data_IF_483607211083
#
_entry.id   IF_483607211083
#
_cell.length_a   1.000
_cell.length_b   1.000
_cell.length_c   1.000
_cell.angle_alpha   90.00
_cell.angle_beta   90.00
_cell.angle_gamma   90.00
#
_symmetry.space_group_name_H-M   'P 1'
#
loop_
_entity.id
_entity.type
_entity.pdbx_description
1 polymer ?
#
# COMPACT_ATOMS: atom_id res chain seq x y z
N UNK A 1 -63.05 37.34 10.56
CA UNK A 1 -63.10 37.54 8.72
C UNK A 1 -61.99 37.88 8.08
N UNK A 2 -61.04 39.06 8.36
CA UNK A 2 -59.60 39.37 7.61
C UNK A 2 -58.63 38.29 7.67
N UNK A 3 -58.32 37.71 9.12
CA UNK A 3 -57.68 37.15 9.74
C UNK A 3 -58.31 35.75 9.20
N UNK A 4 -59.48 35.27 9.38
CA UNK A 4 -59.52 34.21 8.88
C UNK A 4 -59.46 33.61 7.69
N UNK A 5 -59.72 34.70 6.26
CA UNK A 5 -58.76 34.87 5.83
C UNK A 5 -57.50 34.37 4.98
N UNK A 6 -56.60 34.89 5.57
CA UNK A 6 -55.65 34.82 5.46
C UNK A 6 -55.14 33.16 5.77
N UNK A 7 -55.28 33.08 7.18
CA UNK A 7 -55.18 31.59 7.68
C UNK A 7 -55.77 30.70 6.63
N UNK A 8 -56.96 30.70 6.14
CA UNK A 8 -57.49 29.61 5.36
C UNK A 8 -56.62 29.75 3.97
N UNK A 9 -56.26 30.77 3.16
CA UNK A 9 -55.25 30.98 2.02
C UNK A 9 -53.97 30.00 2.19
N UNK A 10 -53.33 30.64 3.24
CA UNK A 10 -51.81 30.23 3.69
C UNK A 10 -52.14 29.10 4.18
N UNK A 11 -53.50 27.64 4.66
CA UNK A 11 -53.56 26.67 5.01
C UNK A 11 -53.36 25.70 3.94
N UNK A 12 -54.62 26.23 2.53
CA UNK A 12 -54.23 25.94 1.74
C UNK A 12 -53.12 25.54 0.59
N UNK A 13 -52.13 26.93 0.65
CA UNK A 13 -51.09 26.90 -0.10
C UNK A 13 -49.72 25.84 0.71
N UNK A 14 -49.76 25.98 2.23
CA UNK A 14 -48.69 25.31 2.75
C UNK A 14 -48.66 23.72 2.03
N UNK A 15 -49.80 22.93 2.32
CA UNK A 15 -49.87 21.75 1.24
C UNK A 15 -49.82 21.47 -0.36
N UNK A 16 -49.66 22.84 -0.98
CA UNK A 16 -49.32 22.26 -2.28
C UNK A 16 -47.82 22.62 -2.41
N UNK A 17 -47.16 23.51 -1.81
CA UNK A 17 -45.75 23.58 -1.72
C UNK A 17 -45.00 22.17 -1.78
N UNK A 18 -45.94 21.34 -0.19
CA UNK A 18 -45.28 20.15 0.15
C UNK A 18 -45.27 19.49 -0.82
N UNK A 19 -46.31 19.21 -1.66
CA UNK A 19 -47.07 18.30 -2.55
C UNK A 19 -45.56 18.12 -3.90
N UNK A 20 -45.23 19.13 -4.39
CA UNK A 20 -44.90 19.84 -5.03
C UNK A 20 -43.27 19.33 -4.89
N UNK A 21 -42.87 19.32 -3.39
CA UNK A 21 -41.72 19.35 -2.64
C UNK A 21 -41.30 18.22 -2.76
N UNK A 22 -42.33 17.12 -2.62
CA UNK A 22 -42.02 15.67 -2.40
C UNK A 22 -42.25 14.92 -3.96
N UNK A 23 -42.69 15.59 -5.11
CA UNK A 23 -43.23 14.95 -6.45
C UNK A 23 -40.81 15.84 -6.88
N UNK A 24 -40.36 16.24 -6.46
CA UNK A 24 -38.96 16.97 -7.04
C UNK A 24 -38.30 15.91 -6.32
N UNK A 25 -38.30 15.46 -5.26
CA UNK A 25 -37.33 14.62 -4.01
C UNK A 25 -37.55 13.50 -4.97
N UNK A 26 -36.18 13.22 -5.29
CA UNK A 26 -35.38 11.99 -6.14
C UNK A 26 -35.24 10.90 -4.65
N UNK A 27 -35.16 11.11 -3.71
CA UNK A 27 -34.97 10.26 -2.76
C UNK A 27 -35.48 9.10 -2.06
N UNK A 28 -35.14 7.99 -2.55
CA UNK A 28 -36.08 6.78 -1.95
C UNK A 28 -36.98 6.48 -0.80
N UNK A 29 -37.86 7.74 -0.24
CA UNK A 29 -38.67 7.68 0.93
C UNK A 29 -39.43 6.46 1.04
N UNK A 30 -39.17 5.96 2.25
CA UNK A 30 -39.74 4.97 2.54
C UNK A 30 -41.16 5.44 2.51
N UNK A 31 -42.21 3.98 2.10
CA UNK A 31 -43.82 4.47 2.18
C UNK A 31 -44.64 4.63 3.26
N UNK A 32 -43.62 5.05 4.26
CA UNK A 32 -44.33 5.25 5.60
C UNK A 32 -44.12 6.63 5.87
N UNK A 33 -43.23 6.88 5.36
CA UNK A 33 -42.84 8.35 5.66
C UNK A 33 -43.48 8.96 4.50
N UNK A 34 -43.88 8.92 3.61
CA UNK A 34 -44.92 9.18 2.34
C UNK A 34 -46.09 9.50 2.95
N UNK A 35 -46.76 8.36 3.93
CA UNK A 35 -47.89 8.60 4.43
C UNK A 35 -48.13 9.54 5.11
N UNK A 36 -47.19 9.84 6.14
CA UNK A 36 -46.76 10.42 7.30
C UNK A 36 -47.10 12.37 7.25
N UNK A 37 -46.59 12.31 6.00
CA UNK A 37 -46.39 13.75 5.20
C UNK A 37 -47.70 14.02 4.31
N UNK A 38 -48.43 12.94 3.85
CA UNK A 38 -50.46 12.73 3.26
C UNK A 38 -50.81 13.25 4.34
N UNK A 39 -50.38 12.65 5.49
CA UNK A 39 -51.47 12.70 6.82
C UNK A 39 -51.68 14.45 7.20
N UNK A 40 -49.79 14.84 6.73
CA UNK A 40 -49.94 16.05 7.51
C UNK A 40 -50.54 17.28 6.63
N UNK A 41 -50.27 17.09 5.33
CA UNK A 41 -51.14 18.18 4.07
C UNK A 41 -52.68 17.80 4.67
N UNK A 42 -52.99 16.72 4.72
CA UNK A 42 -54.60 16.20 5.18
C UNK A 42 -55.09 17.22 6.49
N UNK A 43 -54.43 17.06 7.61
CA UNK A 43 -54.55 17.96 8.86
C UNK A 43 -54.72 19.46 8.62
N UNK A 44 -53.04 20.21 7.75
CA UNK A 44 -53.21 21.78 7.53
C UNK A 44 -54.49 21.76 6.51
N UNK A 45 -55.28 21.40 5.63
CA UNK A 45 -56.06 21.57 4.73
C UNK A 45 -57.26 21.55 5.10
N UNK A 46 -57.59 20.36 6.42
CA UNK A 46 -58.39 20.64 7.30
C UNK A 46 -58.97 21.54 8.52
N UNK A 47 -57.80 21.98 9.10
CA UNK A 47 -57.34 23.06 9.61
C UNK A 47 -58.31 24.13 8.90
N UNK A 48 -58.04 24.33 7.81
CA UNK A 48 -57.71 25.50 6.88
C UNK A 48 -59.37 25.51 6.44
N UNK A 49 -59.82 24.71 6.28
CA UNK A 49 -61.58 24.05 6.03
C UNK A 49 -62.11 24.68 6.95
N UNK A 50 -61.93 24.96 8.37
CA UNK A 50 -62.47 25.26 9.32
C UNK A 50 -62.57 26.76 9.02
N UNK A 51 -61.22 27.51 9.37
CA UNK A 51 -61.54 29.13 8.67
C UNK A 51 -62.54 29.31 7.55
N UNK A 52 -62.21 28.71 6.37
CA UNK A 52 -62.86 28.88 5.31
C UNK A 52 -64.62 29.07 5.81
N UNK A 53 -64.76 27.75 6.41
CA UNK A 53 -66.32 27.85 7.27
C UNK A 53 -66.89 29.00 7.67
N UNK A 54 -66.17 29.28 8.68
CA UNK A 54 -65.95 30.79 10.01
C UNK A 54 -66.05 31.65 9.13
N UNK A 55 -65.53 32.04 8.10
CA UNK A 55 -65.93 33.25 6.77
C UNK A 55 -66.78 33.67 6.23
N UNK A 56 -67.81 32.51 6.12
CA UNK A 56 -68.58 32.01 5.72
C UNK A 56 -70.47 32.21 6.63
N UNK A 57 -69.91 32.11 8.01
CA UNK A 57 -70.96 31.73 8.46
C UNK A 57 -71.94 33.01 9.04
N UNK A 58 -71.46 34.30 8.88
CA UNK A 58 -72.32 35.41 8.42
C UNK A 58 -73.64 35.49 7.09
N UNK A 59 -73.20 34.91 6.23
CA UNK A 59 -74.28 34.55 5.06
C UNK A 59 -74.84 33.18 5.37
N UNK A 60 -74.84 32.30 6.06
CA UNK A 60 -75.62 30.94 6.42
C UNK A 60 -75.71 29.98 7.54
N UNK A 61 -75.99 28.89 7.64
CA UNK A 61 -76.38 28.27 8.79
C UNK A 61 -75.46 27.51 8.53
N UNK A 62 -74.15 27.69 8.99
CA UNK A 62 -72.97 26.98 8.87
C UNK A 62 -72.43 25.49 9.62
N UNK A 63 -73.30 25.60 11.24
CA UNK A 63 -72.75 24.61 12.02
C UNK A 63 -72.76 23.42 12.35
N UNK A 64 -73.70 22.71 11.40
CA UNK A 64 -73.52 21.41 10.82
C UNK A 64 -72.10 21.24 10.17
N UNK A 65 -71.66 22.25 8.78
CA UNK A 65 -70.68 21.69 7.95
C UNK A 65 -69.15 21.92 9.17
N UNK A 66 -69.38 23.09 9.80
CA UNK A 66 -68.61 23.20 11.25
C UNK A 66 -68.08 21.94 11.85
N UNK A 67 -69.00 21.60 12.16
CA UNK A 67 -69.32 20.12 13.38
C UNK A 67 -68.63 18.65 12.40
N UNK A 68 -68.98 18.81 11.17
CA UNK A 68 -68.50 17.83 10.37
C UNK A 68 -67.00 18.16 10.12
N UNK A 69 -66.44 19.17 9.46
CA UNK A 69 -64.93 19.49 9.69
C UNK A 69 -63.92 18.97 10.70
N UNK A 70 -64.47 19.68 11.79
CA UNK A 70 -64.20 19.48 13.21
C UNK A 70 -63.91 17.62 13.38
N UNK A 71 -64.85 17.37 13.58
CA UNK A 71 -64.82 15.70 13.56
C UNK A 71 -63.89 14.95 12.43
N UNK A 72 -63.59 15.17 11.15
CA UNK A 72 -62.47 14.98 10.79
C UNK A 72 -61.60 15.45 10.80
N UNK A 73 -61.18 16.57 11.23
CA UNK A 73 -60.00 16.83 11.50
C UNK A 73 -59.34 16.14 12.96
N UNK A 74 -59.89 16.30 13.70
CA UNK A 74 -60.08 15.07 14.91
C UNK A 74 -59.31 13.69 14.96
N UNK A 75 -60.25 12.96 13.68
CA UNK A 75 -59.73 12.03 12.97
C UNK A 75 -58.34 12.05 12.59
N UNK A 76 -57.83 13.15 11.71
CA UNK A 76 -56.34 13.03 10.84
C UNK A 76 -55.60 13.24 11.88
N UNK A 77 -56.12 14.42 12.77
CA UNK A 77 -55.07 14.54 14.03
C UNK A 77 -54.92 13.31 14.89
N UNK A 78 -55.44 12.60 15.06
CA UNK A 78 -55.34 11.58 16.00
C UNK A 78 -54.49 10.53 15.08
N UNK A 79 -55.09 10.01 13.83
CA UNK A 79 -54.27 9.32 12.82
C UNK A 79 -52.93 9.61 12.76
N UNK A 80 -52.69 10.80 12.81
CA UNK A 80 -51.30 11.52 12.59
C UNK A 80 -50.09 11.47 13.73
N UNK A 81 -51.18 11.43 15.03
CA UNK A 81 -50.13 11.74 16.22
C UNK A 81 -49.83 10.33 16.61
N UNK A 82 -50.67 9.56 15.90
CA UNK A 82 -50.13 7.55 16.43
C UNK A 82 -49.18 7.43 15.37
N UNK A 83 -48.90 7.60 14.23
CA UNK A 83 -47.57 7.33 13.47
C UNK A 83 -47.00 8.28 13.80
N UNK A 84 -47.01 9.23 13.91
CA UNK A 84 -45.62 10.11 14.75
C UNK A 84 -45.16 9.37 15.62
N UNK A 85 -45.72 8.88 16.87
CA UNK A 85 -44.55 7.94 17.73
C UNK A 85 -44.18 6.93 17.23
N UNK A 86 -44.22 6.49 15.99
CA UNK A 86 -43.63 5.50 15.44
C UNK A 86 -42.05 5.57 14.53
N UNK A 87 -42.44 7.07 14.22
CA UNK A 87 -41.70 7.58 13.09
C UNK A 87 -40.37 8.30 13.09
N UNK A 88 -41.43 9.28 14.72
CA UNK A 88 -39.79 10.28 15.26
C UNK A 88 -38.53 9.26 15.55
N UNK A 89 -38.68 8.07 16.34
CA UNK A 89 -37.16 7.09 17.17
C UNK A 89 -36.36 7.10 15.81
N UNK A 90 -37.13 6.71 14.69
CA UNK A 90 -36.48 6.09 13.83
C UNK A 90 -35.46 7.15 12.97
N UNK A 91 -36.22 8.61 12.82
CA UNK A 91 -35.67 9.94 11.99
C UNK A 91 -34.46 10.09 12.83
N UNK A 92 -34.61 10.55 14.40
CA UNK A 92 -33.73 10.94 15.61
C UNK A 92 -32.42 10.09 15.37
N UNK A 93 -32.65 8.75 14.73
CA UNK A 93 -31.41 7.88 14.75
C UNK A 93 -30.97 7.86 13.28
N UNK A 94 -31.23 8.29 12.60
CA UNK A 94 -30.19 8.73 10.95
C UNK A 94 -29.24 9.13 11.35
N UNK A 95 -29.31 10.60 12.19
CA UNK A 95 -27.65 11.30 12.00
C UNK A 95 -26.80 10.42 12.84
N UNK A 96 -27.30 9.52 13.77
CA UNK A 96 -26.19 9.15 14.61
C UNK A 96 -25.55 7.82 13.94
N UNK A 97 -26.44 7.08 13.29
CA UNK A 97 -26.27 6.49 12.20
C UNK A 97 -25.40 6.66 11.26
N UNK A 98 -25.93 7.59 10.66
CA UNK A 98 -24.40 8.02 9.38
C UNK A 98 -23.05 8.34 10.04
N UNK A 99 -23.19 8.92 11.04
CA UNK A 99 -22.16 9.73 11.76
C UNK A 99 -21.69 7.88 12.05
N UNK A 100 -21.86 7.01 12.61
CA UNK A 100 -20.89 6.02 12.71
C UNK A 100 -20.87 5.17 11.75
N UNK A 101 -21.22 5.30 10.20
CA UNK A 101 -21.13 5.07 8.88
C UNK A 101 -19.88 5.05 8.53
N UNK A 102 -19.86 6.53 8.56
CA UNK A 102 -18.76 7.78 8.08
C UNK A 102 -17.65 7.25 8.92
N UNK A 103 -17.65 7.40 10.03
CA UNK A 103 -16.19 6.76 10.85
C UNK A 103 -15.87 5.40 10.58
N UNK A 104 -16.74 4.41 10.44
CA UNK A 104 -16.54 3.00 10.18
C UNK A 104 -15.65 2.69 8.49
N UNK A 105 -16.42 3.25 7.79
CA UNK A 105 -15.98 3.46 6.38
C UNK A 105 -14.55 4.60 6.43
N UNK A 106 -14.04 5.41 6.90
CA UNK A 106 -13.33 5.89 7.43
C UNK A 106 -11.80 4.89 7.78
N UNK A 107 -12.58 4.09 9.17
CA UNK A 107 -11.82 3.57 9.65
C UNK A 107 -11.09 1.87 8.81
N UNK A 108 -11.79 1.90 8.19
CA UNK A 108 -11.88 0.83 6.70
C UNK A 108 -10.91 1.28 5.50
N UNK A 109 -10.94 2.40 5.04
CA UNK A 109 -10.26 3.07 4.52
C UNK A 109 -8.70 3.22 4.92
N UNK A 110 -8.54 3.91 6.15
CA UNK A 110 -7.27 3.74 6.91
C UNK A 110 -6.45 2.21 6.41
N UNK A 111 -7.46 1.39 6.87
CA UNK A 111 -6.21 0.11 7.04
C UNK A 111 -6.17 -0.78 6.01
N UNK A 112 -7.44 -0.10 4.40
CA UNK A 112 -7.00 -0.92 3.23
C UNK A 112 -5.84 0.11 2.84
N UNK A 113 -5.46 1.43 3.08
CA UNK A 113 -4.74 1.86 2.74
C UNK A 113 -3.48 1.36 3.36
N UNK A 114 -3.39 1.17 4.36
CA UNK A 114 -1.67 0.84 5.11
C UNK A 114 -1.72 -0.67 4.48
N UNK A 115 -2.43 -1.72 4.37
CA UNK A 115 -2.29 -2.99 3.91
C UNK A 115 -1.63 -2.52 2.15
N UNK A 116 -2.04 -1.46 1.67
CA UNK A 116 -2.04 -1.48 0.02
C UNK A 116 -0.41 -1.06 -0.13
N UNK A 117 0.39 -0.41 0.93
CA UNK A 117 1.44 0.83 1.13
C UNK A 117 2.69 -0.92 1.66
N UNK A 118 2.07 -1.27 2.66
CA UNK A 118 2.91 -2.23 2.93
C UNK A 118 3.11 -3.56 1.61
N UNK A 119 2.44 -3.56 0.82
CA UNK A 119 1.67 -4.72 -0.87
C UNK A 119 2.85 -4.02 -1.41
N UNK A 120 2.75 -2.74 -1.55
CA UNK A 120 3.75 -1.88 -3.16
C UNK A 120 5.27 -2.03 -2.61
N UNK A 121 5.57 -1.89 -1.38
CA UNK A 121 6.92 -1.93 -0.45
C UNK A 121 7.26 -3.20 -0.82
N UNK A 122 6.49 -4.14 -0.40
CA UNK A 122 7.05 -5.47 -0.89
C UNK A 122 7.50 -5.87 -2.04
N UNK A 123 6.19 -5.37 -3.24
CA UNK A 123 6.91 -5.65 -4.61
C UNK A 123 7.83 -4.46 -5.11
N UNK A 124 8.12 -3.69 -4.17
CA UNK A 124 9.09 -2.89 -4.82
C UNK A 124 10.77 -3.47 -4.04
N UNK A 125 10.83 -4.19 -3.27
CA UNK A 125 11.62 -5.05 -2.84
C UNK A 125 12.10 -6.20 -3.67
N UNK A 126 10.76 -6.99 -3.87
CA UNK A 126 10.75 -8.00 -5.08
C UNK A 126 11.58 -8.01 -6.38
N UNK A 127 11.23 -6.87 -6.66
CA UNK A 127 11.88 -6.27 -8.29
C UNK A 127 13.23 -6.00 -8.14
N UNK A 128 13.99 -5.73 -7.19
CA UNK A 128 15.43 -5.25 -6.73
C UNK A 128 16.21 -6.20 -6.82
N UNK A 129 14.80 -7.66 -5.38
CA UNK A 129 16.14 -8.94 -5.79
C UNK A 129 15.82 -9.89 -7.33
N UNK A 130 15.06 -9.94 -7.96
CA UNK A 130 15.14 -10.11 -9.04
C UNK A 130 16.21 -9.62 -10.06
N UNK A 131 16.20 -8.69 -9.87
CA UNK A 131 17.21 -7.59 -10.61
C UNK A 131 18.87 -7.72 -10.27
N UNK A 132 18.67 -7.91 -8.95
CA UNK A 132 20.49 -8.16 -8.63
C UNK A 132 20.62 -10.02 -8.65
N UNK A 133 19.44 -10.77 -8.82
CA UNK A 133 19.96 -12.26 -9.13
C UNK A 133 19.98 -12.73 -10.23
N UNK A 134 19.73 -11.71 -11.44
CA UNK A 134 20.04 -11.91 -12.86
C UNK A 134 20.84 -11.41 -13.09
N UNK A 135 22.04 -10.97 -12.79
CA UNK A 135 23.17 -10.07 -12.32
C UNK A 135 24.21 -11.31 -12.48
N UNK A 136 25.32 -11.41 -13.37
CA UNK A 136 26.29 -12.91 -13.37
C UNK A 136 27.45 -12.33 -13.03
N UNK A 137 28.14 -10.77 -13.04
CA UNK A 137 29.33 -10.64 -12.79
C UNK A 137 29.22 -9.66 -11.52
N UNK A 138 30.41 -9.78 -10.86
CA UNK A 138 30.70 -9.30 -9.39
C UNK A 138 30.41 -7.59 -9.37
N UNK A 139 31.34 -6.95 -10.21
CA UNK A 139 30.94 -5.39 -10.19
C UNK A 139 29.72 -5.31 -10.37
N UNK A 140 28.66 -5.55 -11.86
CA UNK A 140 27.39 -5.75 -12.25
C UNK A 140 26.51 -5.38 -10.70
N UNK A 141 26.82 -6.93 -10.11
CA UNK A 141 25.64 -7.04 -8.98
C UNK A 141 25.92 -6.33 -7.95
N UNK A 142 27.00 -5.23 -7.58
CA UNK A 142 27.49 -4.31 -6.91
C UNK A 142 26.82 -3.34 -6.97
N UNK A 143 26.87 -2.82 -8.12
CA UNK A 143 26.72 -1.44 -8.98
C UNK A 143 25.42 -1.43 -8.85
N UNK A 144 24.45 -2.37 -9.59
CA UNK A 144 23.38 -2.66 -9.03
C UNK A 144 22.32 -2.66 -8.25
N UNK A 145 22.62 -3.01 -6.76
CA UNK A 145 22.62 -3.39 -6.13
C UNK A 145 22.46 -1.95 -4.95
N UNK A 146 23.75 -1.40 -5.13
CA UNK A 146 24.05 -0.05 -4.56
C UNK A 146 23.21 1.21 -5.04
N UNK A 147 22.67 1.07 -6.36
CA UNK A 147 21.76 1.41 -7.34
C UNK A 147 20.30 1.49 -6.53
N UNK A 148 20.33 0.65 -6.79
CA UNK A 148 18.33 -0.19 -6.54
C UNK A 148 18.08 0.27 -5.07
N UNK A 149 18.99 0.03 -4.16
CA UNK A 149 18.72 0.25 -2.71
C UNK A 149 18.66 1.74 -2.57
N UNK A 150 19.71 2.38 -2.96
CA UNK A 150 19.50 3.67 -2.73
C UNK A 150 18.32 4.12 -3.57
N UNK A 151 17.69 4.29 -4.84
CA UNK A 151 16.13 4.40 -5.32
C UNK A 151 15.29 4.02 -4.41
N UNK A 152 15.38 2.73 -3.73
CA UNK A 152 14.24 1.80 -3.09
C UNK A 152 13.94 2.46 -1.79
N UNK A 153 14.85 2.86 -1.18
CA UNK A 153 15.05 3.47 0.15
C UNK A 153 15.27 5.01 -0.02
N UNK A 154 15.70 5.49 -0.64
CA UNK A 154 15.71 7.10 -0.93
C UNK A 154 16.91 7.53 0.63
N UNK A 155 18.13 6.64 0.54
CA UNK A 155 19.23 7.14 1.25
C UNK A 155 20.42 6.34 0.43
N UNK A 156 21.45 6.74 1.17
CA UNK A 156 22.56 6.60 0.34
C UNK A 156 23.28 4.78 0.22
N UNK A 157 23.73 4.29 -0.21
CA UNK A 157 24.21 3.05 -0.34
C UNK A 157 25.98 2.96 -0.78
N UNK A 158 25.89 2.24 0.23
CA UNK A 158 27.98 1.85 0.11
C UNK A 158 27.94 0.02 0.15
N UNK A 159 28.91 -0.25 -0.96
CA UNK A 159 29.40 -2.02 -0.78
C UNK A 159 30.68 -1.85 -0.32
N UNK A 160 31.09 -2.41 0.94
CA UNK A 160 32.59 -2.76 1.89
C UNK A 160 32.77 -4.30 1.18
N UNK A 161 34.01 -4.20 0.11
CA UNK A 161 35.19 -5.68 -0.30
C UNK A 161 36.09 -5.72 0.58
N UNK A 162 36.47 -6.74 1.54
CA UNK A 162 37.64 -7.23 2.39
C UNK A 162 38.57 -7.02 1.05
N UNK A 163 39.70 -6.35 1.27
CA UNK A 163 41.35 -6.49 0.22
C UNK A 163 41.97 -6.63 1.32
N UNK A 164 42.52 -7.46 1.72
CA UNK A 164 43.80 -8.57 3.03
C UNK A 164 42.79 -8.24 4.47
N UNK A 165 43.64 -7.25 5.12
CA UNK A 165 42.82 -6.68 6.56
C UNK A 165 42.39 -5.49 6.66
N UNK A 166 41.77 -5.04 5.70
CA UNK A 166 41.11 -3.78 5.51
C UNK A 166 39.94 -4.03 4.49
N UNK A 167 38.77 -3.37 5.07
CA UNK A 167 37.61 -3.37 4.19
C UNK A 167 37.96 -1.69 3.02
N UNK A 168 37.36 -2.66 2.11
CA UNK A 168 37.68 -0.94 0.77
C UNK A 168 35.93 -0.61 0.25
N UNK A 169 35.54 0.72 0.04
CA UNK A 169 34.30 0.59 -0.48
C UNK A 169 34.55 0.31 -2.21
N UNK A 170 33.82 -0.60 -2.79
CA UNK A 170 33.69 -0.77 -3.90
C UNK A 170 33.11 -0.01 -4.87
N UNK A 171 31.54 0.18 -4.31
CA UNK A 171 30.40 0.80 -4.96
C UNK A 171 29.82 1.36 -3.91
N UNK A 172 29.83 3.13 -4.43
CA UNK A 172 29.10 4.25 -3.57
C UNK A 172 27.85 4.93 -4.78
N UNK A 173 26.20 4.64 -3.81
CA UNK A 173 25.37 5.47 -4.82
C UNK A 173 24.60 6.74 -3.52
N UNK A 174 24.66 7.43 -3.83
CA UNK A 174 23.39 8.67 -2.83
C UNK A 174 22.99 9.51 -3.49
N UNK A 175 21.48 9.20 -3.15
CA UNK A 175 19.98 10.26 -3.27
C UNK A 175 19.65 10.36 -2.88
N UNK A 176 19.29 12.18 -2.73
CA UNK A 176 18.72 12.79 -1.41
C UNK A 176 17.09 12.77 -2.30
N UNK A 177 16.20 12.46 -1.27
CA UNK A 177 14.65 12.13 -1.33
C UNK A 177 13.91 13.28 -2.62
N UNK A 178 14.66 14.37 -2.53
CA UNK A 178 14.16 15.29 -3.85
C UNK A 178 14.79 16.15 -4.68
N UNK A 179 15.70 15.15 -4.67
CA UNK A 179 17.12 15.37 -6.33
C UNK A 179 16.49 14.54 -7.28
N UNK A 180 15.58 15.03 -8.20
CA UNK A 180 15.15 14.78 -9.30
C UNK A 180 16.11 14.72 -10.96
N UNK A 181 17.74 15.37 -9.93
CA UNK A 181 18.12 15.14 -11.36
C UNK A 181 19.00 13.44 -11.49
N UNK A 182 18.40 13.26 -12.46
CA UNK A 182 19.29 12.20 -12.53
C UNK A 182 20.19 12.00 -13.46
N UNK A 183 21.34 13.17 -12.59
CA UNK A 183 22.52 13.24 -13.45
C UNK A 183 23.87 12.72 -12.85
N UNK A 184 24.41 11.98 -13.15
CA UNK A 184 25.65 11.06 -12.63
C UNK A 184 26.84 12.16 -12.35
N UNK A 185 26.75 13.26 -12.25
CA UNK A 185 28.10 14.10 -12.43
C UNK A 185 28.31 15.04 -10.76
N UNK A 186 29.13 14.65 -10.26
CA UNK A 186 30.06 15.05 -9.33
C UNK A 186 28.82 14.85 -7.78
N UNK A 187 29.28 13.68 -7.59
CA UNK A 187 29.16 12.60 -6.20
C UNK A 187 30.15 12.83 -5.61
N UNK A 188 30.36 13.83 -4.47
CA UNK A 188 30.93 13.88 -3.37
C UNK A 188 31.04 11.85 -2.85
N UNK A 189 31.93 11.28 -3.97
CA UNK A 189 32.75 9.80 -3.28
C UNK A 189 33.10 9.99 -1.90
N UNK A 190 32.47 9.87 -0.89
CA UNK A 190 32.73 9.70 0.68
C UNK A 190 33.65 8.50 0.90
N UNK A 191 32.53 7.64 0.99
CA UNK A 191 33.20 6.29 1.24
C UNK A 191 34.01 5.45 0.55
N UNK A 192 34.52 5.52 -0.93
CA UNK A 192 35.37 4.90 -1.98
C UNK A 192 37.00 5.97 -1.15
N UNK A 193 36.66 6.82 -0.28
CA UNK A 193 38.15 7.29 0.21
C UNK A 193 38.46 6.40 1.22
N UNK A 194 37.57 5.82 2.43
CA UNK A 194 37.95 5.33 3.11
C UNK A 194 38.10 3.76 3.31
N UNK A 195 39.00 3.42 4.12
CA UNK A 195 39.58 2.19 4.25
C UNK A 195 38.92 1.39 5.62
N UNK A 196 38.26 0.97 6.02
CA UNK A 196 37.94 0.40 7.36
C UNK A 196 39.14 -0.34 7.88
N UNK A 197 39.90 -0.82 8.85
CA UNK A 197 40.43 -2.30 9.96
C UNK A 197 39.75 -3.07 10.06
N UNK A 198 39.81 -4.35 10.08
CA UNK A 198 38.97 -5.71 10.03
C UNK A 198 39.33 -5.49 11.78
N UNK A 199 39.83 -4.82 12.33
CA UNK A 199 40.19 -4.89 13.60
C UNK A 199 39.01 -3.53 14.50
N UNK A 200 38.65 -2.76 13.75
CA UNK A 200 37.24 -2.35 14.11
C UNK A 200 36.16 -2.52 14.88
N UNK A 201 36.09 -2.38 16.11
CA UNK A 201 35.04 -2.41 17.47
C UNK A 201 33.79 -2.28 16.24
N UNK A 202 33.17 -1.36 15.02
CA UNK A 202 32.07 -1.88 14.98
C UNK A 202 31.82 -3.00 13.53
N UNK A 203 32.79 -2.88 13.39
CA UNK A 203 32.82 -4.13 12.07
C UNK A 203 32.75 -5.62 13.02
N UNK A 204 33.45 -5.34 14.43
CA UNK A 204 33.31 -7.10 15.17
C UNK A 204 31.85 -6.88 15.91
N UNK A 205 31.07 -5.62 16.13
CA UNK A 205 29.80 -5.76 16.88
C UNK A 205 29.19 -6.40 15.41
N UNK A 206 29.26 -6.03 14.07
CA UNK A 206 28.16 -6.47 12.92
C UNK A 206 28.56 -7.93 12.72
N UNK A 207 29.84 -8.65 12.94
CA UNK A 207 30.14 -9.65 13.00
C UNK A 207 29.54 -10.69 14.07
N UNK A 208 29.39 -10.34 15.10
CA UNK A 208 28.17 -10.79 16.17
C UNK A 208 27.01 -11.09 16.00
N UNK A 209 26.52 -9.57 15.37
CA UNK A 209 24.92 -9.89 14.41
C UNK A 209 24.91 -10.66 13.83
N UNK A 210 23.33 -11.78 13.61
CA UNK A 210 23.17 -12.10 12.64
C UNK A 210 21.92 -11.23 12.05
N UNK A 211 22.02 -9.82 12.37
CA UNK A 211 21.29 -9.06 12.04
C UNK A 211 21.59 -7.99 11.48
N UNK A 212 20.97 -6.72 10.63
CA UNK A 212 21.10 -5.45 10.38
C UNK A 212 21.41 -4.58 11.90
N UNK A 213 22.71 -3.87 12.10
CA UNK A 213 23.81 -3.49 12.62
C UNK A 213 23.21 -1.52 12.42
N UNK A 214 22.40 -0.81 13.60
CA UNK A 214 22.21 0.22 13.44
C UNK A 214 23.75 1.20 13.88
N UNK A 215 23.96 1.98 13.13
CA UNK A 215 25.20 2.96 13.67
C UNK A 215 24.62 4.27 13.70
N UNK A 216 25.25 4.95 15.17
CA UNK A 216 24.84 6.55 15.38
C UNK A 216 25.86 7.19 15.26
N UNK A 217 25.67 8.74 14.90
CA UNK A 217 27.09 9.46 14.51
C UNK A 217 28.30 8.78 15.54
N UNK A 218 28.81 8.55 16.56
CA UNK A 218 29.60 8.56 17.46
C UNK A 218 29.96 6.94 16.60
N UNK A 219 29.47 6.27 16.43
CA UNK A 219 29.67 4.88 16.11
C UNK A 219 30.36 4.54 14.94
N UNK A 220 29.59 6.20 13.78
CA UNK A 220 30.65 6.28 12.34
C UNK A 220 31.71 7.06 12.61
N UNK A 221 31.82 7.87 13.68
CA UNK A 221 33.05 8.50 13.70
C UNK A 221 34.11 7.76 14.08
N UNK A 222 33.76 6.80 15.19
CA UNK A 222 35.01 5.54 15.41
C UNK A 222 35.33 4.51 14.24
N UNK A 223 34.56 4.11 13.22
CA UNK A 223 34.52 3.67 12.39
C UNK A 223 35.52 4.18 11.19
N UNK A 224 35.14 5.64 10.96
CA UNK A 224 36.07 6.23 9.50
C UNK A 224 37.28 6.53 10.69
N UNK A 225 37.25 7.32 11.84
CA UNK A 225 38.58 7.18 12.81
C UNK A 225 38.04 9.08 13.42
N UNK A 226 38.94 9.28 13.97
CA UNK A 226 38.55 10.48 15.14
C UNK A 226 39.05 11.85 14.00
N UNK A 227 38.67 13.20 13.62
CA UNK A 227 38.70 13.97 12.76
C UNK A 227 38.49 14.14 11.72
N UNK A 228 37.52 13.00 10.92
CA UNK A 228 36.96 12.95 9.72
C UNK A 228 35.38 13.56 9.59
N UNK A 229 35.24 14.66 9.03
CA UNK A 229 34.36 15.19 8.75
C UNK A 229 32.90 14.66 7.75
N UNK A 230 32.06 13.77 8.69
CA UNK A 230 31.06 13.29 8.42
C UNK A 230 29.95 13.92 7.59
N UNK A 231 29.48 14.01 6.46
CA UNK A 231 28.37 14.30 6.27
C UNK A 231 27.03 13.84 6.93
N UNK A 232 27.32 12.27 7.27
CA UNK A 232 26.18 11.63 7.65
C UNK A 232 26.15 11.42 9.05
N UNK A 233 24.79 10.83 9.46
CA UNK A 233 24.56 11.09 11.15
C UNK A 233 23.83 9.84 11.26
N UNK A 234 23.02 8.53 10.29
CA UNK A 234 22.87 7.80 10.81
C UNK A 234 23.33 6.58 9.55
N UNK A 235 23.84 5.52 10.09
CA UNK A 235 23.55 4.36 8.93
C UNK A 235 23.07 2.80 9.83
N UNK A 236 22.81 2.10 9.11
CA UNK A 236 22.70 0.36 9.15
C UNK A 236 23.14 -0.37 8.28
N UNK A 237 24.19 -1.38 8.84
CA UNK A 237 24.90 -2.11 8.40
C UNK A 237 24.85 -3.74 8.38
N UNK A 238 24.86 -4.35 7.38
CA UNK A 238 24.61 -5.77 7.14
C UNK A 238 25.70 -6.66 6.64
N UNK A 239 26.63 -7.90 6.98
CA UNK A 239 27.84 -8.01 6.49
C UNK A 239 27.41 -9.28 5.82
N UNK A 240 28.08 -9.64 4.65
CA UNK A 240 27.51 -10.44 3.73
C UNK A 240 29.34 -11.60 3.73
N UNK A 241 29.17 -13.15 3.22
CA UNK A 241 30.12 -13.92 3.19
C UNK A 241 30.41 -14.30 1.82
N UNK A 242 31.02 -14.56 1.56
CA UNK A 242 30.99 -15.49 0.48
C UNK A 242 32.33 -16.76 0.37
N UNK A 243 31.53 -17.44 0.07
CA UNK A 243 32.40 -19.17 0.19
C UNK A 243 32.36 -19.45 1.62
N UNK A 244 31.71 -18.75 2.62
CA UNK A 244 31.70 -18.75 3.79
C UNK A 244 32.62 -18.12 4.48
N UNK A 245 33.62 -17.27 4.06
CA UNK A 245 34.69 -16.25 4.50
C UNK A 245 33.96 -14.84 4.77
N UNK A 246 34.37 -14.82 5.79
CA UNK A 246 33.97 -13.29 5.78
C UNK A 246 34.63 -12.28 4.53
N UNK A 247 33.67 -11.72 3.72
CA UNK A 247 33.77 -10.64 2.61
C UNK A 247 33.73 -9.48 2.46
N UNK A 248 32.51 -8.65 3.06
CA UNK A 248 32.11 -7.90 2.81
C UNK A 248 31.19 -7.27 3.88
N UNK A 249 30.61 -5.96 3.65
CA UNK A 249 29.24 -5.75 4.42
C UNK A 249 28.74 -4.60 3.43
N UNK A 250 27.37 -4.38 3.64
CA UNK A 250 26.61 -3.31 2.79
C UNK A 250 26.17 -2.48 3.77
N UNK A 251 26.32 -0.81 3.77
CA UNK A 251 26.19 -0.20 4.52
C UNK A 251 25.12 1.04 3.78
N UNK A 252 24.18 1.25 4.77
CA UNK A 252 23.01 2.07 4.19
C UNK A 252 22.74 3.79 5.09
N UNK A 253 23.18 4.57 4.51
CA UNK A 253 23.51 5.94 5.42
C UNK A 253 22.37 7.02 4.94
N UNK A 254 21.76 7.78 6.04
CA UNK A 254 21.15 9.39 6.34
C UNK A 254 22.01 10.53 6.68
N UNK A 255 21.66 11.48 6.59
CA UNK A 255 22.76 12.77 6.81
C UNK A 255 21.20 13.20 7.87
N UNK A 256 20.60 12.92 7.88
CA UNK A 256 19.34 12.46 8.86
C UNK A 256 19.62 11.89 10.60
N UNK A 257 19.74 12.75 11.80
CA UNK A 257 20.15 11.86 12.92
C UNK A 257 19.27 10.95 13.65
N UNK A 258 18.12 11.38 13.38
CA UNK A 258 16.76 10.70 13.43
C UNK A 258 15.92 9.20 12.96
N UNK A 259 17.26 9.30 11.41
CA UNK A 259 16.83 8.46 10.70
C UNK A 259 17.21 7.00 11.30
N UNK A 260 15.93 6.18 10.82
CA UNK A 260 16.06 4.74 11.26
C UNK A 260 15.10 4.13 10.24
N UNK A 261 15.52 3.18 9.59
CA UNK A 261 14.59 1.99 8.99
C UNK A 261 12.77 1.63 9.54
N UNK A 262 12.09 1.53 9.43
CA UNK A 262 10.82 0.31 9.98
C UNK A 262 11.08 -1.25 10.32
N UNK A 263 10.47 -1.38 11.00
CA UNK A 263 11.03 -2.83 11.46
C UNK A 263 11.11 -3.62 10.23
N UNK A 264 9.77 -3.92 9.24
CA UNK A 264 9.38 -4.39 8.06
C UNK A 264 10.54 -4.07 7.01
N UNK A 265 10.77 -2.92 6.92
CA UNK A 265 12.12 -2.73 5.90
C UNK A 265 13.48 -2.75 6.52
N UNK A 266 13.78 -2.84 7.48
CA UNK A 266 14.80 -3.79 8.09
C UNK A 266 14.79 -5.21 7.38
N UNK A 267 13.79 -6.11 7.87
CA UNK A 267 13.58 -7.54 7.39
C UNK A 267 14.02 -7.33 5.88
N UNK A 268 13.05 -6.47 5.24
CA UNK A 268 13.40 -6.59 3.34
C UNK A 268 14.82 -6.23 3.16
N UNK A 269 15.71 -5.00 3.57
CA UNK A 269 17.07 -5.01 3.51
C UNK A 269 17.96 -5.88 3.74
N UNK A 270 18.18 -6.55 4.81
CA UNK A 270 19.08 -7.91 5.28
C UNK A 270 18.39 -9.12 4.32
N UNK A 271 16.83 -9.33 3.94
CA UNK A 271 16.80 -10.24 2.91
C UNK A 271 17.08 -9.88 1.57
N UNK A 272 17.68 -8.70 1.05
CA UNK A 272 18.45 -8.14 -0.33
C UNK A 272 19.75 -7.89 -0.11
N UNK A 273 20.20 -7.59 1.29
CA UNK A 273 21.81 -8.21 1.15
C UNK A 273 22.08 -9.68 1.12
N UNK A 274 21.30 -10.73 1.86
CA UNK A 274 21.05 -11.81 1.71
C UNK A 274 21.33 -12.78 0.38
N UNK A 275 20.09 -11.47 -1.20
CA UNK A 275 20.44 -11.76 -2.12
C UNK A 275 21.60 -11.35 -2.80
N UNK A 276 22.38 -10.39 -2.72
CA UNK A 276 23.75 -9.80 -3.01
C UNK A 276 24.51 -10.84 -2.63
N UNK A 277 24.78 -11.28 -1.27
CA UNK A 277 25.69 -12.39 -0.89
C UNK A 277 25.05 -13.61 -1.88
N UNK A 278 24.35 -14.30 -2.15
CA UNK A 278 23.94 -15.28 -3.19
C UNK A 278 24.82 -15.01 -4.88
N UNK A 279 24.21 -13.80 -5.07
CA UNK A 279 24.69 -13.53 -6.57
C UNK A 279 26.50 -13.30 -6.10
N UNK A 280 26.95 -12.72 -5.59
CA UNK A 280 28.34 -12.50 -5.71
C UNK A 280 29.17 -14.08 -5.59
N UNK A 281 27.95 -14.64 -4.71
CA UNK A 281 29.24 -16.39 -4.86
C UNK A 281 28.75 -16.92 -5.85
N UNK A 282 27.87 -16.73 -6.51
CA UNK A 282 27.36 -17.43 -8.29
C UNK A 282 28.45 -16.87 -8.97
N UNK A 283 28.90 -15.47 -8.97
CA UNK A 283 29.73 -14.76 -10.02
C UNK A 283 31.16 -15.05 -9.47
N UNK A 284 31.65 -15.59 -8.14
CA UNK A 284 32.59 -15.62 -7.84
C UNK A 284 33.07 -17.15 -8.56
N UNK A 285 31.63 -18.25 -8.35
CA UNK A 285 31.72 -19.44 -8.76
C UNK A 285 32.58 -19.66 -10.29
N UNK A 286 31.54 -18.98 -11.22
CA UNK A 286 31.82 -18.63 -12.52
C UNK A 286 32.97 -18.19 -12.95
N UNK A 287 33.46 -17.14 -12.26
CA UNK A 287 35.02 -16.84 -12.82
C UNK A 287 35.68 -17.80 -12.35
N UNK A 288 36.09 -18.97 -11.09
CA UNK A 288 36.43 -19.84 -11.01
C UNK A 288 36.57 -21.15 -11.73
N UNK A 289 35.42 -21.44 -12.28
CA UNK A 289 35.59 -22.14 -13.18
C UNK A 289 35.65 -21.79 -14.95
N UNK A 290 35.56 -20.12 -15.37
CA UNK A 290 36.02 -19.92 -16.59
C UNK A 290 37.51 -20.09 -16.32
N UNK A 291 38.10 -19.56 -15.32
CA UNK A 291 39.95 -19.85 -14.89
C UNK A 291 40.17 -21.25 -14.86
N UNK A 292 39.56 -21.85 -14.49
CA UNK A 292 40.01 -23.21 -14.54
C UNK A 292 39.93 -24.46 -15.85
N UNK A 293 38.95 -23.75 -16.55
CA UNK A 293 38.57 -24.00 -18.24
C UNK A 293 40.15 -23.34 -18.94
N UNK A 294 40.38 -22.29 -18.82
CA UNK A 294 41.67 -21.73 -19.04
C UNK A 294 42.77 -22.12 -18.80
N UNK A 295 43.15 -22.66 -17.73
CA UNK A 295 44.21 -23.74 -17.37
C UNK A 295 44.22 -25.21 -17.89
N UNK A 296 43.05 -25.80 -18.19
CA UNK A 296 42.75 -26.80 -18.97
C UNK A 296 43.46 -27.24 -20.42
N UNK A 297 42.89 -25.81 -20.94
CA UNK A 297 43.62 -25.54 -22.42
C UNK A 297 44.72 -25.66 -23.29
N UNK A 298 45.23 -24.90 -22.00
CA UNK A 298 46.84 -24.47 -21.69
C UNK A 298 47.66 -26.40 -21.81
N UNK A 299 46.66 -27.11 -21.21
CA UNK A 299 47.61 -28.66 -21.50
C UNK A 299 47.28 -29.24 -22.45
N UNK A 300 46.59 -29.04 -23.16
CA UNK A 300 45.84 -30.06 -24.34
C UNK A 300 46.78 -29.37 -25.52
N UNK A 301 47.56 -28.22 -25.62
CA UNK A 301 48.44 -27.69 -26.84
C UNK A 301 49.78 -28.61 -26.72
N UNK A 302 50.11 -29.55 -25.86
CA UNK A 302 51.43 -30.03 -25.78
C UNK A 302 50.87 -32.01 -26.44
N UNK A 303 50.14 -32.12 -27.30
CA UNK A 303 50.05 -33.66 -27.60
C UNK A 303 49.63 -33.46 -28.62
N UNK A 304 49.72 -33.84 -30.20
CA UNK A 304 49.03 -34.26 -31.71
C UNK A 304 47.85 -35.45 -30.86
N UNK A 305 46.56 -35.45 -30.88
CA UNK A 305 45.98 -36.64 -31.16
C UNK A 305 46.22 -37.25 -31.97
N UNK A 306 46.22 -38.26 -32.31
CA UNK A 306 45.81 -39.37 -33.23
C UNK A 306 44.38 -39.57 -33.50
N UNK A 307 44.11 -39.62 -35.23
CA UNK A 307 43.27 -39.54 -35.68
C UNK A 307 41.75 -40.56 -35.45
N UNK A 308 42.13 -41.23 -34.85
CA UNK A 308 41.05 -42.90 -34.25
C UNK A 308 39.92 -42.31 -32.93
N UNK A 309 39.86 -41.22 -32.26
CA UNK A 309 39.43 -40.91 -30.85
C UNK A 309 38.51 -39.93 -31.45
N UNK A 310 38.04 -39.49 -32.45
CA UNK A 310 37.18 -38.69 -32.83
C UNK A 310 35.87 -39.03 -33.03
N UNK A 311 35.77 -40.53 -33.10
CA UNK A 311 34.36 -41.17 -34.31
C UNK A 311 34.16 -41.68 -32.41
N UNK A 312 34.49 -41.79 -31.42
CA UNK A 312 33.71 -42.74 -30.24
C UNK A 312 33.07 -41.31 -29.22
N UNK A 313 33.27 -40.54 -29.63
CA UNK A 313 32.05 -39.26 -28.95
C UNK A 313 31.29 -38.52 -29.29
N UNK A 314 31.25 -39.17 -30.86
CA UNK A 314 30.33 -38.27 -31.16
C UNK A 314 28.09 -38.87 -31.06
N UNK A 315 28.74 -40.41 -30.21
CA UNK A 315 27.67 -40.97 -30.26
C UNK A 315 26.71 -40.58 -28.75
N UNK A 316 27.43 -40.10 -28.39
CA UNK A 316 26.88 -39.81 -26.75
C UNK A 316 26.45 -38.13 -25.98
N UNK A 317 26.40 -37.69 -27.58
CA UNK A 317 25.43 -36.14 -27.29
C UNK A 317 24.33 -36.41 -27.12
N UNK A 318 23.36 -37.22 -27.38
CA UNK A 318 21.92 -36.85 -28.07
C UNK A 318 21.11 -37.74 -26.07
N UNK A 319 21.60 -37.89 -25.46
CA UNK A 319 20.87 -38.41 -24.19
C UNK A 319 21.83 -37.87 -22.51
N UNK A 320 21.43 -36.40 -22.54
CA UNK A 320 20.66 -35.80 -21.00
C UNK A 320 20.88 -34.19 -21.21
N UNK A 321 19.50 -33.79 -21.39
CA UNK A 321 19.01 -32.58 -21.13
C UNK A 321 17.42 -32.59 -20.76
N UNK A 322 17.39 -33.00 -19.72
CA UNK A 322 16.40 -32.30 -19.19
C UNK A 322 16.66 -32.77 -17.40
N UNK A 323 16.96 -31.48 -16.53
CA UNK A 323 17.05 -31.03 -15.32
C UNK A 323 15.70 -30.24 -14.84
N UNK A 324 14.88 -30.73 -14.54
CA UNK A 324 13.43 -30.61 -13.57
C UNK A 324 13.77 -29.34 -12.64
N UNK A 325 12.90 -28.22 -12.33
CA UNK A 325 12.79 -27.51 -11.59
C UNK A 325 12.15 -27.99 -10.26
N UNK A 326 12.73 -27.28 -8.85
CA UNK A 326 12.17 -28.08 -7.58
C UNK A 326 10.40 -27.47 -7.65
N UNK A 327 9.62 -28.33 -6.92
CA UNK A 327 8.46 -27.97 -7.02
C UNK A 327 8.29 -26.28 -6.11
N UNK A 328 7.45 -25.64 -6.06
CA UNK A 328 7.33 -24.78 -5.21
C UNK A 328 6.45 -25.24 -3.57
N UNK A 329 6.73 -24.35 -2.54
CA UNK A 329 6.48 -25.27 -1.44
C UNK A 329 4.98 -25.15 -0.77
N UNK A 330 3.90 -26.01 -0.40
CA UNK A 330 2.69 -26.09 -0.09
C UNK A 330 2.07 -24.93 0.83
N UNK A 331 1.15 -24.13 -0.02
CA UNK A 331 0.45 -23.37 0.93
C UNK A 331 -1.27 -24.36 0.77
N UNK A 332 -1.38 -24.65 2.07
CA UNK A 332 -2.55 -25.19 2.19
C UNK A 332 -3.78 -24.21 2.32
N UNK A 333 -4.44 -24.11 1.54
CA UNK A 333 -5.45 -23.22 1.23
C UNK A 333 -6.54 -25.00 1.66
N UNK A 334 -7.79 -24.90 3.07
CA UNK A 334 -8.82 -25.24 2.90
C UNK A 334 -9.75 -25.16 1.65
N UNK A 335 -10.29 -25.23 1.10
CA UNK A 335 -11.79 -24.76 0.10
C UNK A 335 -12.65 -25.67 0.03
N UNK A 336 -13.55 -26.04 1.12
CA UNK A 336 -14.74 -27.37 1.41
C UNK A 336 -15.72 -26.07 0.19
N UNK A 337 -15.61 -27.21 -0.65
CA UNK A 337 -16.54 -27.00 -2.52
C UNK A 337 -18.36 -26.56 -1.74
N UNK A 338 -18.68 -25.66 -2.12
CA UNK A 338 -20.21 -25.17 -2.30
C UNK A 338 -20.40 -24.52 -3.69
N UNK A 339 -21.08 -25.51 -5.10
CA UNK A 339 -21.68 -25.10 -5.96
C UNK A 339 -21.75 -24.01 -6.71
N UNK A 340 -21.49 -24.00 -8.04
CA UNK A 340 -21.22 -23.88 -9.22
C UNK A 340 -22.23 -22.42 -9.71
N UNK A 341 -22.35 -20.82 -9.85
CA UNK A 341 -23.14 -20.21 -10.95
C UNK A 341 -22.13 -19.77 -11.99
N UNK A 342 -22.22 -20.13 -13.52
CA UNK A 342 -21.26 -19.16 -14.44
C UNK A 342 -22.21 -18.07 -14.71
N UNK A 343 -21.18 -17.22 -14.24
CA UNK A 343 -21.61 -15.84 -14.98
C UNK A 343 -20.89 -15.43 -16.24
N UNK A 344 -21.84 -15.44 -17.33
CA UNK A 344 -21.51 -15.35 -18.41
C UNK A 344 -21.54 -13.69 -18.56
N UNK A 345 -20.25 -12.85 -18.77
CA UNK A 345 -20.17 -11.09 -19.12
C UNK A 345 -19.67 -11.27 -20.43
N UNK A 346 -21.01 -10.99 -21.31
CA UNK A 346 -21.00 -10.20 -21.92
C UNK A 346 -20.13 -8.65 -22.22
N UNK A 347 -19.40 -7.67 -23.30
CA UNK A 347 -18.90 -6.81 -22.93
C UNK A 347 -20.08 -5.19 -23.25
N UNK A 348 -20.43 -4.70 -22.46
CA UNK A 348 -20.82 -3.60 -22.58
C UNK A 348 -20.44 -2.48 -23.15
N UNK A 349 -20.86 -1.89 -24.42
CA UNK A 349 -20.33 -0.37 -25.21
C UNK A 349 -21.30 0.36 -24.11
N UNK A 350 -20.95 1.61 -24.03
CA UNK A 350 -21.75 2.75 -23.31
C UNK A 350 -21.71 3.72 -24.55
N UNK A 351 -23.04 3.87 -24.67
CA UNK A 351 -22.94 5.57 -25.48
C UNK A 351 -22.75 6.95 -25.32
#
# INVERSE_FOLDING_TARGET
>A
MVADVFISMSYMAIPIEIFFFQRTLTLPLPMLYKSVLLLFEAFITACGATHLVTVWKPFSNTEVALCVVKVVTAVISTLTAILLIQVFPKAFSLPARAAWLEEELGSHMRHEQSLRMANDLLLKFRKVTQHIRRTLDTNSVCQTSVFELSVTLGVGCAIYMKEGDTYVCTHEDYRHVNDHSLRHSDKNIFWQKIRISKENKMITRMATLSYACCLNKRDLSDMVGEGVNLPFKAAMGVRFKIDGKDSGFVLIYSSEETWSLPEQEVELFEDIVGQIEIALQQSAQLKNEASGKSSHGKLLEAGKPDEEEAKFRLSNLHHNTSISLPPPPPFSYHDEGKDGEAYDMKPLNWP
#
